data_IF_758770894971
#
_entry.id   IF_758770894971
#
_cell.length_a   1.000
_cell.length_b   1.000
_cell.length_c   1.000
_cell.angle_alpha   90.00
_cell.angle_beta   90.00
_cell.angle_gamma   90.00
#
_symmetry.space_group_name_H-M   'P 1'
#
loop_
_entity.id
_entity.type
_entity.pdbx_description
1 polymer ?
2 non-polymer ?
3 non-polymer ?
4 non-polymer ?
5 non-polymer ?
6 water ?
#
# COMPACT_ATOMS: atom_id res chain seq x y z
N UNK A 3 -13.64 -8.36 -20.89
CA UNK A 3 -14.73 -7.41 -21.07
C UNK A 3 -16.00 -7.93 -20.41
N UNK A 4 -16.02 -9.24 -20.11
CA UNK A 4 -17.09 -9.79 -19.31
C UNK A 4 -16.96 -9.34 -17.86
N UNK A 5 -15.73 -9.27 -17.36
CA UNK A 5 -15.49 -8.85 -15.98
C UNK A 5 -15.85 -7.38 -15.77
N UNK A 6 -15.59 -6.54 -16.78
CA UNK A 6 -15.95 -5.13 -16.69
C UNK A 6 -17.46 -4.97 -16.53
N UNK A 7 -18.24 -5.81 -17.22
CA UNK A 7 -19.69 -5.69 -17.19
C UNK A 7 -20.23 -5.81 -15.77
N UNK A 8 -19.93 -6.92 -15.10
CA UNK A 8 -20.49 -7.16 -13.77
C UNK A 8 -19.91 -6.23 -12.71
N UNK A 9 -18.71 -5.69 -12.92
CA UNK A 9 -18.16 -4.76 -11.94
C UNK A 9 -18.66 -3.34 -12.16
N UNK A 10 -18.70 -2.89 -13.41
CA UNK A 10 -19.16 -1.53 -13.70
C UNK A 10 -20.61 -1.30 -13.31
N UNK A 11 -21.43 -2.35 -13.25
CA UNK A 11 -22.83 -2.23 -12.88
C UNK A 11 -23.06 -2.27 -11.37
N UNK A 12 -22.30 -3.09 -10.65
CA UNK A 12 -22.54 -3.37 -9.24
C UNK A 12 -22.53 -2.10 -8.39
N UNK A 13 -23.34 -2.11 -7.34
CA UNK A 13 -23.34 -1.02 -6.37
C UNK A 13 -22.18 -1.22 -5.40
N UNK A 14 -21.35 -0.20 -5.26
CA UNK A 14 -20.18 -0.28 -4.38
C UNK A 14 -20.64 -0.06 -2.94
N UNK A 15 -20.55 -1.08 -2.08
CA UNK A 15 -21.03 -0.92 -0.71
C UNK A 15 -20.22 0.12 0.04
N UNK A 16 -20.75 0.51 1.20
CA UNK A 16 -20.09 1.51 2.03
C UNK A 16 -18.73 1.01 2.50
N UNK A 17 -17.87 1.96 2.88
CA UNK A 17 -16.58 1.60 3.46
C UNK A 17 -16.75 0.80 4.74
N UNK A 18 -17.81 1.07 5.50
CA UNK A 18 -18.03 0.36 6.75
C UNK A 18 -18.49 -1.07 6.50
N UNK A 19 -19.30 -1.28 5.45
CA UNK A 19 -19.70 -2.63 5.08
C UNK A 19 -18.49 -3.45 4.64
N UNK A 20 -17.58 -2.83 3.90
CA UNK A 20 -16.39 -3.52 3.38
C UNK A 20 -15.25 -3.58 4.39
N UNK A 21 -15.37 -2.89 5.53
CA UNK A 21 -14.42 -2.96 6.64
C UNK A 21 -13.01 -2.48 6.26
N UNK A 22 -12.87 -1.73 5.17
CA UNK A 22 -11.53 -1.35 4.71
C UNK A 22 -10.97 -0.20 5.54
N UNK A 23 -11.64 0.15 6.63
CA UNK A 23 -11.14 1.16 7.55
C UNK A 23 -10.33 0.55 8.69
N UNK A 24 -10.57 -0.71 9.03
CA UNK A 24 -9.81 -1.36 10.09
C UNK A 24 -8.37 -1.60 9.66
N UNK A 25 -7.42 -1.23 10.53
CA UNK A 25 -6.06 -1.70 10.35
C UNK A 25 -5.99 -3.23 10.38
N UNK A 26 -6.94 -3.85 11.08
CA UNK A 26 -7.00 -5.29 11.24
C UNK A 26 -7.79 -5.98 10.13
N UNK A 27 -7.86 -5.36 8.96
CA UNK A 27 -8.65 -5.89 7.85
C UNK A 27 -7.91 -7.04 7.17
N UNK A 28 -8.68 -7.96 6.59
CA UNK A 28 -8.12 -9.06 5.82
C UNK A 28 -8.96 -9.29 4.57
N UNK A 29 -8.38 -10.03 3.62
CA UNK A 29 -8.94 -10.15 2.28
C UNK A 29 -9.20 -11.59 1.84
N UNK A 30 -8.89 -12.59 2.67
CA UNK A 30 -9.00 -13.98 2.23
C UNK A 30 -10.41 -14.31 1.79
N UNK A 31 -11.41 -13.89 2.56
CA UNK A 31 -12.80 -14.22 2.24
C UNK A 31 -13.27 -13.59 0.96
N UNK A 32 -12.61 -12.53 0.49
CA UNK A 32 -13.11 -11.77 -0.64
C UNK A 32 -12.72 -12.42 -1.96
N UNK A 33 -13.65 -12.39 -2.92
CA UNK A 33 -13.34 -12.76 -4.29
C UNK A 33 -12.55 -11.63 -4.95
N UNK A 34 -12.18 -11.83 -6.22
CA UNK A 34 -11.48 -10.79 -6.95
C UNK A 34 -12.36 -9.56 -7.15
N UNK A 35 -13.62 -9.78 -7.58
CA UNK A 35 -14.53 -8.67 -7.80
C UNK A 35 -14.82 -7.89 -6.52
N UNK A 36 -14.83 -8.57 -5.38
CA UNK A 36 -15.04 -7.89 -4.12
C UNK A 36 -13.88 -6.94 -3.81
N UNK A 37 -12.64 -7.36 -4.12
CA UNK A 37 -11.51 -6.46 -3.96
C UNK A 37 -11.61 -5.27 -4.90
N UNK A 38 -12.27 -5.44 -6.04
CA UNK A 38 -12.46 -4.32 -6.97
C UNK A 38 -13.44 -3.31 -6.38
N UNK A 39 -14.55 -3.78 -5.82
CA UNK A 39 -15.50 -2.88 -5.17
C UNK A 39 -14.84 -2.13 -4.02
N UNK A 40 -14.02 -2.84 -3.22
CA UNK A 40 -13.29 -2.18 -2.14
C UNK A 40 -12.34 -1.13 -2.69
N UNK A 41 -11.75 -1.38 -3.86
CA UNK A 41 -10.82 -0.42 -4.44
C UNK A 41 -11.55 0.84 -4.89
N UNK A 42 -12.68 0.68 -5.60
CA UNK A 42 -13.50 1.83 -5.98
C UNK A 42 -13.90 2.62 -4.76
N UNK A 43 -14.33 1.92 -3.69
CA UNK A 43 -14.74 2.59 -2.47
C UNK A 43 -13.61 3.41 -1.86
N UNK A 44 -12.38 2.89 -1.96
CA UNK A 44 -11.23 3.63 -1.44
C UNK A 44 -11.06 4.94 -2.17
N UNK A 45 -11.01 4.89 -3.51
CA UNK A 45 -11.01 6.11 -4.32
C UNK A 45 -12.18 7.01 -3.96
N UNK A 46 -13.38 6.42 -3.85
CA UNK A 46 -14.59 7.19 -3.66
C UNK A 46 -14.56 7.94 -2.33
N UNK A 47 -14.40 7.21 -1.23
CA UNK A 47 -14.46 7.83 0.08
C UNK A 47 -13.20 8.63 0.43
N UNK A 48 -12.17 8.59 -0.40
CA UNK A 48 -11.08 9.55 -0.34
C UNK A 48 -11.35 10.76 -1.23
N UNK A 49 -12.60 10.95 -1.65
CA UNK A 49 -13.02 12.10 -2.44
C UNK A 49 -12.21 12.27 -3.72
N UNK A 50 -11.67 11.15 -4.24
CA UNK A 50 -10.83 11.20 -5.44
C UNK A 50 -11.68 11.22 -6.71
N UNK A 51 -12.73 10.40 -6.76
CA UNK A 51 -13.65 10.42 -7.90
C UNK A 51 -14.28 11.80 -8.04
N UNK A 52 -14.51 12.49 -6.93
CA UNK A 52 -15.13 13.81 -6.97
C UNK A 52 -14.16 14.86 -7.49
N UNK A 53 -13.04 15.05 -6.79
CA UNK A 53 -12.18 16.20 -7.03
C UNK A 53 -11.44 16.13 -8.37
N UNK A 54 -11.29 14.93 -8.95
CA UNK A 54 -10.56 14.79 -10.20
C UNK A 54 -11.44 14.25 -11.33
N UNK A 55 -12.76 14.28 -11.14
CA UNK A 55 -13.72 14.07 -12.23
C UNK A 55 -13.50 12.73 -12.94
N UNK A 56 -13.42 11.66 -12.14
CA UNK A 56 -13.18 10.33 -12.69
C UNK A 56 -14.49 9.71 -13.15
N UNK A 57 -14.50 9.20 -14.38
CA UNK A 57 -15.65 8.49 -14.91
C UNK A 57 -15.65 7.06 -14.40
N UNK A 58 -16.83 6.56 -14.04
CA UNK A 58 -16.93 5.30 -13.32
C UNK A 58 -16.35 4.14 -14.10
N UNK A 59 -16.56 4.11 -15.41
CA UNK A 59 -16.09 2.99 -16.23
C UNK A 59 -14.59 3.07 -16.52
N UNK A 60 -13.98 4.23 -16.39
CA UNK A 60 -12.52 4.32 -16.50
C UNK A 60 -11.87 3.72 -15.26
N UNK A 61 -12.36 4.10 -14.08
CA UNK A 61 -11.82 3.56 -12.83
C UNK A 61 -11.99 2.05 -12.78
N UNK A 62 -13.17 1.55 -13.16
CA UNK A 62 -13.39 0.11 -13.21
C UNK A 62 -12.39 -0.56 -14.15
N UNK A 63 -12.23 0.00 -15.35
CA UNK A 63 -11.29 -0.58 -16.31
C UNK A 63 -9.85 -0.41 -15.85
N UNK A 64 -9.54 0.70 -15.17
CA UNK A 64 -8.18 0.90 -14.67
C UNK A 64 -7.85 -0.10 -13.57
N UNK A 65 -8.79 -0.35 -12.65
CA UNK A 65 -8.56 -1.32 -11.60
C UNK A 65 -8.35 -2.71 -12.19
N UNK A 66 -9.23 -3.11 -13.11
CA UNK A 66 -9.15 -4.45 -13.67
C UNK A 66 -7.88 -4.65 -14.48
N UNK A 67 -7.34 -3.57 -15.07
CA UNK A 67 -6.06 -3.67 -15.77
C UNK A 67 -4.91 -3.79 -14.78
N UNK A 68 -4.98 -3.05 -13.66
CA UNK A 68 -3.97 -3.20 -12.61
C UNK A 68 -3.98 -4.61 -12.07
N UNK A 69 -5.17 -5.17 -11.81
CA UNK A 69 -5.27 -6.56 -11.37
C UNK A 69 -4.73 -7.51 -12.44
N UNK A 70 -5.04 -7.24 -13.70
CA UNK A 70 -4.59 -8.12 -14.79
C UNK A 70 -3.07 -8.21 -14.83
N UNK A 71 -2.39 -7.09 -14.55
CA UNK A 71 -0.93 -7.03 -14.68
C UNK A 71 -0.20 -7.49 -13.42
N UNK A 72 -0.91 -8.09 -12.46
CA UNK A 72 -0.30 -8.91 -11.43
C UNK A 72 -0.46 -10.36 -11.81
N UNK A 73 0.45 -11.20 -11.29
CA UNK A 73 0.55 -12.58 -11.72
C UNK A 73 0.02 -13.50 -10.63
N UNK A 74 -1.11 -14.14 -10.92
CA UNK A 74 -1.76 -15.02 -9.95
C UNK A 74 -0.87 -16.20 -9.57
N UNK A 75 0.10 -16.55 -10.41
CA UNK A 75 1.00 -17.66 -10.14
C UNK A 75 2.17 -17.29 -9.23
N UNK A 76 2.26 -16.03 -8.81
CA UNK A 76 3.28 -15.58 -7.87
C UNK A 76 2.67 -15.58 -6.48
N UNK A 77 3.32 -16.27 -5.54
CA UNK A 77 2.68 -16.62 -4.27
C UNK A 77 2.23 -15.39 -3.50
N UNK A 78 3.17 -14.47 -3.21
CA UNK A 78 2.89 -13.34 -2.36
C UNK A 78 2.79 -12.02 -3.12
N UNK A 79 3.75 -11.74 -4.02
CA UNK A 79 3.79 -10.47 -4.73
C UNK A 79 2.79 -10.54 -5.89
N UNK A 80 1.53 -10.33 -5.54
CA UNK A 80 0.41 -10.46 -6.46
C UNK A 80 -0.61 -9.37 -6.16
N UNK A 81 -1.74 -9.40 -6.87
CA UNK A 81 -2.76 -8.36 -6.73
C UNK A 81 -3.28 -8.28 -5.29
N UNK A 82 -3.33 -9.40 -4.59
CA UNK A 82 -3.79 -9.38 -3.20
C UNK A 82 -2.86 -8.55 -2.32
N UNK A 83 -1.55 -8.66 -2.55
CA UNK A 83 -0.61 -7.80 -1.83
C UNK A 83 -0.77 -6.34 -2.25
N UNK A 84 -1.00 -6.10 -3.55
CA UNK A 84 -1.23 -4.73 -4.01
C UNK A 84 -2.54 -4.19 -3.44
N UNK A 85 -3.59 -5.00 -3.47
CA UNK A 85 -4.85 -4.60 -2.85
C UNK A 85 -4.67 -4.28 -1.38
N UNK A 86 -3.89 -5.08 -0.67
CA UNK A 86 -3.75 -4.91 0.78
C UNK A 86 -2.89 -3.69 1.11
N UNK A 87 -1.81 -3.47 0.35
CA UNK A 87 -1.00 -2.28 0.57
C UNK A 87 -1.81 -1.01 0.33
N UNK A 88 -2.76 -1.06 -0.60
CA UNK A 88 -3.66 0.07 -0.81
C UNK A 88 -4.69 0.19 0.30
N UNK A 89 -5.15 -0.95 0.85
CA UNK A 89 -6.14 -0.89 1.92
C UNK A 89 -5.55 -0.26 3.17
N UNK A 90 -4.38 -0.75 3.61
CA UNK A 90 -3.73 -0.15 4.76
C UNK A 90 -3.43 1.32 4.52
N UNK A 91 -3.03 1.67 3.29
CA UNK A 91 -2.92 3.07 2.88
C UNK A 91 -4.21 3.82 3.19
N UNK A 92 -5.35 3.24 2.82
CA UNK A 92 -6.64 3.84 3.12
C UNK A 92 -6.86 3.92 4.63
N UNK A 93 -6.64 2.82 5.34
CA UNK A 93 -6.85 2.81 6.78
C UNK A 93 -5.94 3.81 7.48
N UNK A 94 -4.72 3.98 6.97
CA UNK A 94 -3.82 4.98 7.54
C UNK A 94 -4.32 6.39 7.29
N UNK A 95 -4.94 6.62 6.13
CA UNK A 95 -5.43 7.96 5.81
C UNK A 95 -6.65 8.32 6.64
N UNK A 96 -7.59 7.39 6.76
CA UNK A 96 -8.84 7.69 7.50
C UNK A 96 -8.68 7.37 8.98
N UNK A 97 -8.60 6.08 9.32
CA UNK A 97 -8.56 5.67 10.72
C UNK A 97 -7.36 6.24 11.45
N UNK A 98 -6.27 6.52 10.73
CA UNK A 98 -5.06 7.07 11.30
C UNK A 98 -4.99 8.58 11.31
N UNK A 99 -6.05 9.28 10.93
CA UNK A 99 -6.13 10.74 10.92
C UNK A 99 -5.15 11.39 9.96
N UNK A 100 -4.45 10.61 9.14
CA UNK A 100 -3.36 11.15 8.33
C UNK A 100 -3.87 11.97 7.15
N UNK A 101 -5.13 11.78 6.74
CA UNK A 101 -5.71 12.47 5.59
C UNK A 101 -5.43 13.97 5.58
N UNK A 102 -5.61 14.63 6.73
CA UNK A 102 -5.58 16.09 6.77
C UNK A 102 -4.19 16.69 6.62
N UNK A 103 -3.13 15.89 6.75
CA UNK A 103 -1.78 16.40 6.62
C UNK A 103 -1.27 16.42 5.18
N UNK A 104 -2.06 15.93 4.23
CA UNK A 104 -1.63 15.76 2.86
C UNK A 104 -2.56 16.50 1.90
N UNK A 105 -2.00 16.95 0.79
CA UNK A 105 -2.82 17.53 -0.27
C UNK A 105 -3.54 16.43 -1.04
N UNK A 106 -4.46 16.84 -1.92
CA UNK A 106 -5.28 15.87 -2.63
C UNK A 106 -4.48 15.10 -3.66
N UNK A 107 -3.59 15.79 -4.39
CA UNK A 107 -2.71 15.10 -5.33
C UNK A 107 -1.77 14.14 -4.60
N UNK A 108 -1.34 14.49 -3.39
CA UNK A 108 -0.50 13.58 -2.60
C UNK A 108 -1.27 12.32 -2.23
N UNK A 109 -2.55 12.46 -1.89
CA UNK A 109 -3.36 11.31 -1.53
C UNK A 109 -3.75 10.52 -2.77
N UNK A 110 -4.10 11.22 -3.86
CA UNK A 110 -4.41 10.55 -5.11
C UNK A 110 -3.20 9.78 -5.65
N UNK A 111 -1.99 10.28 -5.41
CA UNK A 111 -0.79 9.60 -5.89
C UNK A 111 -0.39 8.45 -4.97
N UNK A 112 -0.46 8.66 -3.65
CA UNK A 112 -0.13 7.59 -2.71
C UNK A 112 -0.98 6.36 -2.96
N UNK A 113 -2.28 6.55 -3.22
CA UNK A 113 -3.17 5.42 -3.42
C UNK A 113 -2.88 4.72 -4.75
N UNK A 114 -2.67 5.51 -5.81
CA UNK A 114 -2.32 4.92 -7.10
C UNK A 114 -0.98 4.20 -7.02
N UNK A 115 -0.03 4.76 -6.28
CA UNK A 115 1.26 4.11 -6.12
C UNK A 115 1.15 2.84 -5.29
N UNK A 116 0.37 2.86 -4.21
CA UNK A 116 0.22 1.67 -3.38
C UNK A 116 -0.39 0.52 -4.17
N UNK A 117 -1.36 0.82 -5.05
CA UNK A 117 -1.99 -0.22 -5.85
C UNK A 117 -1.03 -0.78 -6.90
N UNK A 118 -0.06 0.02 -7.34
CA UNK A 118 0.75 -0.31 -8.50
C UNK A 118 2.20 -0.61 -8.18
N UNK A 119 2.59 -0.59 -6.89
CA UNK A 119 4.00 -0.61 -6.53
C UNK A 119 4.69 -1.93 -6.81
N UNK A 120 3.97 -2.98 -7.19
CA UNK A 120 4.59 -4.28 -7.45
C UNK A 120 4.07 -4.89 -8.74
N UNK A 121 3.62 -4.06 -9.68
CA UNK A 121 3.05 -4.56 -10.91
C UNK A 121 4.03 -5.45 -11.66
N UNK A 122 3.53 -6.58 -12.17
CA UNK A 122 4.31 -7.53 -12.96
C UNK A 122 5.47 -8.12 -12.17
N UNK A 123 5.27 -8.31 -10.87
CA UNK A 123 6.28 -8.96 -10.03
C UNK A 123 6.34 -10.44 -10.36
N UNK A 124 7.52 -10.91 -10.78
CA UNK A 124 7.70 -12.31 -11.13
C UNK A 124 7.95 -13.20 -9.93
N UNK A 125 8.13 -12.63 -8.75
CA UNK A 125 8.61 -13.38 -7.61
C UNK A 125 10.10 -13.16 -7.42
N UNK A 126 10.53 -13.16 -6.16
CA UNK A 126 11.89 -12.79 -5.79
C UNK A 126 12.91 -13.79 -6.34
N UNK A 127 12.44 -14.84 -6.99
CA UNK A 127 13.30 -15.83 -7.61
C UNK A 127 13.55 -15.55 -9.08
N UNK A 128 13.68 -14.28 -9.45
CA UNK A 128 14.02 -13.90 -10.81
C UNK A 128 15.04 -12.76 -10.81
N UNK A 145 17.39 0.60 -7.75
CA UNK A 145 15.98 0.27 -7.61
C UNK A 145 15.43 -0.23 -8.95
N UNK A 146 16.16 -1.19 -9.54
CA UNK A 146 15.77 -1.74 -10.84
C UNK A 146 14.32 -2.19 -10.83
N UNK A 147 13.98 -3.09 -9.90
CA UNK A 147 12.66 -3.73 -9.86
C UNK A 147 11.55 -2.70 -9.84
N UNK A 148 11.73 -1.65 -9.03
CA UNK A 148 10.67 -0.67 -8.82
C UNK A 148 10.52 0.27 -10.00
N UNK A 149 11.58 0.46 -10.79
CA UNK A 149 11.44 1.24 -12.02
C UNK A 149 10.55 0.52 -13.02
N UNK A 150 10.74 -0.79 -13.17
CA UNK A 150 9.82 -1.58 -13.97
C UNK A 150 8.39 -1.48 -13.44
N UNK A 151 8.24 -1.48 -12.11
CA UNK A 151 6.92 -1.33 -11.51
C UNK A 151 6.26 -0.02 -11.92
N UNK A 152 7.02 1.07 -11.89
CA UNK A 152 6.45 2.36 -12.27
C UNK A 152 6.14 2.41 -13.76
N UNK A 153 7.02 1.85 -14.60
CA UNK A 153 6.75 1.79 -16.03
C UNK A 153 5.42 1.09 -16.30
N UNK A 154 5.20 -0.06 -15.64
CA UNK A 154 3.90 -0.72 -15.69
C UNK A 154 2.80 0.21 -15.23
N UNK A 155 3.01 0.88 -14.09
CA UNK A 155 2.03 1.84 -13.59
C UNK A 155 1.78 2.95 -14.61
N UNK A 156 2.82 3.38 -15.32
CA UNK A 156 2.65 4.45 -16.30
C UNK A 156 1.93 3.96 -17.55
N UNK A 157 2.23 2.74 -18.00
CA UNK A 157 1.60 2.21 -19.20
C UNK A 157 0.09 2.13 -19.04
N UNK A 158 -0.37 1.51 -17.95
CA UNK A 158 -1.80 1.34 -17.73
C UNK A 158 -2.47 2.69 -17.55
N UNK A 159 -1.83 3.60 -16.81
CA UNK A 159 -2.37 4.94 -16.62
C UNK A 159 -2.55 5.69 -17.93
N UNK A 160 -1.80 5.34 -18.96
CA UNK A 160 -1.94 5.93 -20.28
C UNK A 160 -2.64 5.01 -21.28
N UNK A 161 -2.87 3.76 -20.92
CA UNK A 161 -3.60 2.86 -21.80
C UNK A 161 -5.00 3.40 -22.05
N UNK A 162 -5.48 3.39 -23.29
CA UNK A 162 -6.80 3.96 -23.58
C UNK A 162 -7.90 3.25 -22.82
N UNK A 163 -8.84 4.03 -22.29
CA UNK A 163 -9.89 3.52 -21.43
C UNK A 163 -9.54 3.42 -19.97
N UNK A 164 -8.27 3.65 -19.60
CA UNK A 164 -7.82 3.55 -18.23
C UNK A 164 -7.33 4.86 -17.64
N UNK A 165 -7.24 5.92 -18.46
CA UNK A 165 -6.60 7.18 -18.07
C UNK A 165 -7.45 7.86 -16.99
N UNK A 166 -7.32 7.38 -15.76
CA UNK A 166 -8.09 7.92 -14.65
C UNK A 166 -7.63 9.33 -14.28
N UNK A 167 -6.43 9.72 -14.69
CA UNK A 167 -5.91 11.05 -14.40
C UNK A 167 -6.30 12.08 -15.45
N UNK A 168 -7.17 11.71 -16.40
CA UNK A 168 -7.51 12.62 -17.48
C UNK A 168 -8.20 13.88 -16.97
N UNK A 169 -8.95 13.77 -15.87
CA UNK A 169 -9.58 14.94 -15.28
C UNK A 169 -8.63 15.93 -14.65
N UNK A 170 -7.35 15.59 -14.58
CA UNK A 170 -6.36 16.47 -13.97
C UNK A 170 -5.84 17.48 -15.00
N UNK A 171 -5.43 18.64 -14.51
CA UNK A 171 -4.83 19.66 -15.38
C UNK A 171 -3.44 19.19 -15.79
N UNK A 172 -2.67 20.06 -16.44
CA UNK A 172 -1.37 19.62 -16.93
C UNK A 172 -0.33 19.65 -15.83
N UNK A 173 -0.32 20.71 -15.00
CA UNK A 173 0.60 20.74 -13.86
C UNK A 173 0.04 20.03 -12.64
N UNK A 174 -1.28 19.80 -12.60
CA UNK A 174 -1.81 18.78 -11.69
C UNK A 174 -1.26 17.41 -12.05
N UNK A 175 -1.32 17.05 -13.33
CA UNK A 175 -0.88 15.74 -13.79
C UNK A 175 0.63 15.57 -13.61
N UNK A 176 1.40 16.61 -13.91
CA UNK A 176 2.85 16.54 -13.74
C UNK A 176 3.22 16.25 -12.29
N UNK A 177 2.56 16.94 -11.36
CA UNK A 177 2.87 16.77 -9.94
C UNK A 177 2.53 15.36 -9.48
N UNK A 178 1.31 14.90 -9.76
CA UNK A 178 0.88 13.57 -9.33
C UNK A 178 1.83 12.49 -9.85
N UNK A 179 2.26 12.62 -11.10
CA UNK A 179 3.16 11.63 -11.68
C UNK A 179 4.48 11.56 -10.92
N UNK A 180 5.04 12.73 -10.58
CA UNK A 180 6.29 12.76 -9.83
C UNK A 180 6.14 12.09 -8.47
N UNK A 181 5.01 12.32 -7.80
CA UNK A 181 4.78 11.71 -6.49
C UNK A 181 4.57 10.21 -6.63
N UNK A 182 3.83 9.79 -7.66
CA UNK A 182 3.66 8.37 -7.92
C UNK A 182 5.01 7.69 -8.09
N UNK A 183 5.90 8.31 -8.86
CA UNK A 183 7.22 7.74 -9.10
C UNK A 183 8.02 7.65 -7.81
N UNK A 184 8.04 8.72 -7.03
CA UNK A 184 8.77 8.71 -5.76
C UNK A 184 8.26 7.59 -4.86
N UNK A 185 6.95 7.33 -4.88
CA UNK A 185 6.38 6.40 -3.91
C UNK A 185 6.65 4.96 -4.30
N UNK A 186 6.52 4.62 -5.59
CA UNK A 186 6.83 3.26 -6.04
C UNK A 186 8.31 2.96 -5.81
N UNK A 187 9.18 3.94 -6.05
CA UNK A 187 10.60 3.75 -5.76
C UNK A 187 10.85 3.67 -4.26
N UNK A 188 10.01 4.31 -3.46
CA UNK A 188 10.20 4.28 -2.01
C UNK A 188 10.02 2.88 -1.44
N UNK A 189 9.18 2.06 -2.08
CA UNK A 189 8.97 0.69 -1.62
C UNK A 189 10.22 -0.17 -1.71
N UNK A 190 11.29 0.32 -2.35
CA UNK A 190 12.57 -0.36 -2.33
C UNK A 190 13.11 -0.35 -0.91
N UNK A 191 13.18 -1.54 -0.28
CA UNK A 191 13.67 -1.64 1.08
C UNK A 191 15.08 -1.08 1.24
N UNK A 192 15.84 -1.01 0.14
CA UNK A 192 17.15 -0.37 0.18
C UNK A 192 17.00 1.14 0.44
N UNK A 193 16.19 1.81 -0.39
CA UNK A 193 15.95 3.23 -0.18
C UNK A 193 15.32 3.50 1.18
N UNK A 194 14.55 2.55 1.70
CA UNK A 194 14.02 2.70 3.06
C UNK A 194 15.14 2.83 4.08
N UNK A 195 16.14 1.95 4.01
CA UNK A 195 17.24 1.98 4.96
C UNK A 195 18.06 3.25 4.79
N UNK A 196 18.27 3.68 3.54
CA UNK A 196 19.08 4.87 3.30
C UNK A 196 18.46 6.11 3.92
N UNK A 197 17.15 6.28 3.80
CA UNK A 197 16.48 7.52 4.18
C UNK A 197 15.80 7.46 5.54
N UNK A 198 15.66 6.28 6.15
CA UNK A 198 14.95 6.19 7.42
C UNK A 198 15.74 6.80 8.58
N UNK A 199 17.06 6.91 8.46
CA UNK A 199 17.83 7.56 9.51
C UNK A 199 17.45 9.01 9.68
N UNK A 200 17.22 9.71 8.56
CA UNK A 200 16.80 11.11 8.62
C UNK A 200 15.39 11.24 9.19
N UNK A 201 14.50 10.32 8.82
CA UNK A 201 13.14 10.36 9.37
C UNK A 201 13.16 10.07 10.87
N UNK A 202 14.01 9.14 11.32
CA UNK A 202 14.08 8.83 12.74
C UNK A 202 14.80 9.93 13.51
N UNK A 203 15.89 10.45 12.94
CA UNK A 203 16.57 11.60 13.53
C UNK A 203 15.62 12.77 13.71
N UNK A 204 14.74 13.01 12.74
CA UNK A 204 13.85 14.16 12.79
C UNK A 204 12.79 13.99 13.87
N UNK A 205 12.17 12.81 13.94
CA UNK A 205 11.20 12.54 15.00
C UNK A 205 11.88 12.46 16.36
N UNK A 206 13.19 12.15 16.39
CA UNK A 206 13.89 11.95 17.66
C UNK A 206 13.90 13.20 18.51
N UNK A 207 13.91 14.39 17.90
CA UNK A 207 14.14 15.63 18.62
C UNK A 207 13.12 16.69 18.23
N UNK A 208 11.85 16.29 18.13
CA UNK A 208 10.73 17.22 17.88
C UNK A 208 11.00 18.15 16.70
N UNK A 209 11.79 17.68 15.74
CA UNK A 209 12.19 18.48 14.59
C UNK A 209 11.36 18.18 13.34
N UNK A 210 10.39 17.28 13.44
CA UNK A 210 9.62 16.88 12.26
C UNK A 210 8.64 17.97 11.88
N UNK A 211 8.66 18.37 10.60
CA UNK A 211 7.78 19.42 10.10
C UNK A 211 7.38 19.07 8.67
N UNK A 212 6.09 18.83 8.45
CA UNK A 212 5.63 18.41 7.13
C UNK A 212 5.60 19.55 6.12
N UNK A 213 5.53 20.79 6.58
CA UNK A 213 5.48 21.93 5.67
C UNK A 213 6.79 22.11 4.90
N UNK A 214 7.88 21.56 5.41
CA UNK A 214 9.11 21.49 4.64
C UNK A 214 8.90 20.51 3.49
N UNK A 215 9.03 20.93 2.23
CA UNK A 215 8.78 19.99 1.12
C UNK A 215 9.65 18.75 1.15
N UNK A 216 10.87 18.85 1.68
CA UNK A 216 11.74 17.67 1.74
C UNK A 216 11.22 16.67 2.77
N UNK A 217 10.91 17.14 3.98
CA UNK A 217 10.38 16.25 5.01
C UNK A 217 9.06 15.61 4.58
N UNK A 218 8.28 16.30 3.75
CA UNK A 218 7.02 15.75 3.28
C UNK A 218 7.26 14.56 2.36
N UNK A 219 8.15 14.73 1.36
CA UNK A 219 8.46 13.61 0.47
C UNK A 219 9.08 12.44 1.23
N UNK A 220 9.97 12.75 2.18
CA UNK A 220 10.54 11.70 3.02
C UNK A 220 9.44 10.96 3.78
N UNK A 221 8.45 11.69 4.29
CA UNK A 221 7.34 11.06 5.00
C UNK A 221 6.53 10.17 4.06
N UNK A 222 6.26 10.65 2.85
CA UNK A 222 5.52 9.83 1.88
C UNK A 222 6.27 8.54 1.57
N UNK A 223 7.59 8.60 1.54
CA UNK A 223 8.39 7.39 1.34
C UNK A 223 8.24 6.44 2.52
N UNK A 224 8.22 6.97 3.74
CA UNK A 224 8.05 6.13 4.91
C UNK A 224 6.65 5.53 4.95
N UNK A 225 5.64 6.32 4.60
CA UNK A 225 4.26 5.83 4.65
C UNK A 225 4.04 4.70 3.66
N UNK A 226 4.68 4.78 2.48
CA UNK A 226 4.59 3.69 1.52
C UNK A 226 5.19 2.41 2.09
N UNK A 227 6.39 2.51 2.66
CA UNK A 227 7.04 1.35 3.27
C UNK A 227 6.21 0.79 4.41
N UNK A 228 5.53 1.66 5.15
CA UNK A 228 4.71 1.21 6.27
C UNK A 228 3.52 0.39 5.80
N UNK A 229 2.94 0.76 4.66
CA UNK A 229 1.84 -0.01 4.08
C UNK A 229 2.35 -1.21 3.30
N UNK A 230 3.54 -1.11 2.71
CA UNK A 230 4.09 -2.22 1.93
C UNK A 230 4.26 -3.48 2.78
N UNK A 231 4.74 -3.31 4.02
CA UNK A 231 5.00 -4.42 4.92
C UNK A 231 3.93 -4.56 6.00
N UNK A 232 2.77 -3.92 5.81
CA UNK A 232 1.76 -3.85 6.86
C UNK A 232 1.18 -5.20 7.23
N UNK A 233 1.47 -6.26 6.45
CA UNK A 233 0.99 -7.59 6.80
C UNK A 233 1.56 -8.07 8.12
N UNK A 234 2.75 -7.58 8.49
CA UNK A 234 3.37 -7.99 9.74
C UNK A 234 2.64 -7.45 10.95
N UNK A 235 1.84 -6.39 10.78
CA UNK A 235 1.09 -5.79 11.87
C UNK A 235 -0.32 -6.37 12.00
N UNK A 236 -0.62 -7.45 11.28
CA UNK A 236 -1.96 -7.99 11.22
C UNK A 236 -2.27 -8.85 12.45
N UNK A 237 -3.54 -9.16 12.68
CA UNK A 237 -3.86 -10.17 13.68
C UNK A 237 -3.15 -11.48 13.37
N UNK A 238 -2.65 -12.12 14.43
CA UNK A 238 -1.72 -13.24 14.29
C UNK A 238 -2.16 -14.30 13.29
N UNK A 239 -3.42 -14.78 13.30
CA UNK A 239 -3.79 -15.79 12.31
C UNK A 239 -3.69 -15.31 10.87
N UNK A 240 -3.92 -14.03 10.61
CA UNK A 240 -3.79 -13.50 9.26
C UNK A 240 -2.32 -13.31 8.91
N UNK A 241 -1.56 -12.67 9.81
CA UNK A 241 -0.14 -12.47 9.57
C UNK A 241 0.59 -13.80 9.44
N UNK A 242 0.14 -14.83 10.16
CA UNK A 242 0.73 -16.16 10.01
C UNK A 242 0.45 -16.73 8.62
N UNK A 243 -0.77 -16.56 8.13
CA UNK A 243 -1.10 -17.06 6.80
C UNK A 243 -0.39 -16.27 5.71
N UNK A 244 -0.20 -14.96 5.92
CA UNK A 244 0.57 -14.17 4.95
C UNK A 244 2.03 -14.61 4.96
N UNK A 245 2.59 -14.78 6.16
CA UNK A 245 3.97 -15.28 6.27
C UNK A 245 4.12 -16.64 5.61
N UNK A 246 3.05 -17.44 5.60
CA UNK A 246 3.06 -18.68 4.84
C UNK A 246 3.10 -18.40 3.34
N UNK A 247 2.29 -17.46 2.88
CA UNK A 247 2.34 -17.06 1.48
C UNK A 247 3.73 -16.58 1.09
N UNK A 248 4.41 -15.90 2.02
CA UNK A 248 5.75 -15.40 1.75
C UNK A 248 6.74 -16.55 1.59
N UNK A 249 6.64 -17.56 2.46
CA UNK A 249 7.56 -18.69 2.41
C UNK A 249 7.37 -19.50 1.13
N UNK A 250 6.13 -19.61 0.64
CA UNK A 250 5.87 -20.36 -0.58
C UNK A 250 6.63 -19.75 -1.76
N UNK A 251 6.75 -18.43 -1.79
CA UNK A 251 7.53 -17.78 -2.83
C UNK A 251 9.03 -18.03 -2.64
N UNK A 252 9.49 -18.03 -1.40
CA UNK A 252 10.93 -17.89 -1.15
C UNK A 252 11.69 -19.17 -1.48
N UNK A 253 11.17 -20.34 -1.10
CA UNK A 253 11.87 -21.58 -1.43
C UNK A 253 11.09 -22.51 -2.37
N UNK A 254 9.76 -22.50 -2.32
CA UNK A 254 9.00 -23.35 -3.24
C UNK A 254 8.93 -22.79 -4.65
N UNK A 255 9.34 -21.53 -4.85
CA UNK A 255 9.39 -20.90 -6.16
C UNK A 255 8.06 -20.98 -6.91
N UNK A 278 13.21 -21.57 12.54
CA UNK A 278 13.88 -20.98 11.37
C UNK A 278 13.08 -19.79 10.88
N UNK A 279 11.90 -20.07 10.32
CA UNK A 279 10.97 -18.99 9.96
C UNK A 279 10.66 -18.08 11.15
N UNK A 280 10.34 -18.60 12.34
CA UNK A 280 10.07 -17.68 13.46
C UNK A 280 11.24 -16.79 13.82
N UNK A 281 12.48 -17.26 13.63
CA UNK A 281 13.64 -16.42 13.92
C UNK A 281 13.81 -15.33 12.87
N UNK A 282 13.75 -15.70 11.59
CA UNK A 282 13.84 -14.71 10.52
C UNK A 282 12.74 -13.66 10.66
N UNK A 283 11.57 -14.05 11.16
CA UNK A 283 10.49 -13.09 11.33
C UNK A 283 10.82 -12.08 12.42
N UNK A 284 11.42 -12.53 13.52
CA UNK A 284 11.78 -11.61 14.60
C UNK A 284 12.89 -10.66 14.14
N UNK A 285 13.86 -11.17 13.40
CA UNK A 285 14.90 -10.31 12.86
C UNK A 285 14.37 -9.28 11.87
N UNK A 286 13.46 -9.71 10.99
CA UNK A 286 12.82 -8.79 10.07
C UNK A 286 12.04 -7.71 10.80
N UNK A 287 11.30 -8.11 11.85
CA UNK A 287 10.56 -7.14 12.66
C UNK A 287 11.53 -6.21 13.39
N UNK A 288 12.58 -6.79 13.99
CA UNK A 288 13.53 -6.00 14.77
C UNK A 288 14.20 -4.92 13.91
N UNK A 289 14.74 -5.31 12.77
CA UNK A 289 15.56 -4.43 11.94
C UNK A 289 14.75 -3.49 11.06
N UNK A 290 13.60 -3.92 10.54
CA UNK A 290 12.89 -3.19 9.50
C UNK A 290 11.60 -2.58 10.03
N UNK A 291 10.73 -3.39 10.65
CA UNK A 291 9.35 -2.97 10.86
C UNK A 291 9.19 -2.09 12.10
N UNK A 292 9.78 -2.51 13.23
CA UNK A 292 9.44 -1.92 14.53
C UNK A 292 9.71 -0.41 14.56
N UNK A 293 10.95 -0.02 14.26
CA UNK A 293 11.32 1.39 14.38
C UNK A 293 10.49 2.29 13.47
N UNK A 294 10.06 1.76 12.32
CA UNK A 294 9.22 2.53 11.42
C UNK A 294 7.84 2.76 12.01
N UNK A 295 7.17 1.69 12.44
CA UNK A 295 5.85 1.82 13.05
C UNK A 295 5.92 2.58 14.37
N UNK A 296 7.03 2.46 15.09
CA UNK A 296 7.28 3.33 16.24
C UNK A 296 7.20 4.79 15.82
N UNK A 297 7.96 5.17 14.80
CA UNK A 297 8.04 6.56 14.38
C UNK A 297 6.71 7.05 13.83
N UNK A 298 6.02 6.22 13.04
CA UNK A 298 4.72 6.62 12.52
C UNK A 298 3.70 6.81 13.63
N UNK A 299 3.83 6.04 14.72
CA UNK A 299 2.95 6.23 15.86
C UNK A 299 3.16 7.60 16.49
N UNK A 300 4.40 8.08 16.52
CA UNK A 300 4.68 9.42 17.03
C UNK A 300 3.93 10.48 16.21
N UNK A 301 4.05 10.41 14.88
CA UNK A 301 3.41 11.40 14.01
C UNK A 301 1.90 11.32 14.15
N UNK A 302 1.35 10.11 14.10
CA UNK A 302 -0.09 9.87 14.23
C UNK A 302 -0.30 8.81 15.29
N UNK A 303 -0.74 9.24 16.49
CA UNK A 303 -0.99 8.30 17.57
C UNK A 303 -2.12 7.32 17.24
N UNK A 304 -2.89 7.57 16.19
CA UNK A 304 -3.93 6.66 15.74
C UNK A 304 -3.41 5.65 14.72
N UNK A 305 -2.15 5.76 14.31
CA UNK A 305 -1.47 4.69 13.60
C UNK A 305 -0.90 3.64 14.55
N UNK A 306 -1.25 3.74 15.84
CA UNK A 306 -0.74 2.80 16.83
C UNK A 306 -1.15 1.34 16.59
N UNK A 307 -2.35 1.03 16.09
CA UNK A 307 -2.65 -0.38 15.82
C UNK A 307 -1.61 -1.09 14.96
N UNK A 308 -0.93 -0.37 14.08
CA UNK A 308 0.15 -0.98 13.31
C UNK A 308 1.36 -1.27 14.19
N UNK A 309 1.76 -0.31 15.02
CA UNK A 309 2.84 -0.55 15.97
C UNK A 309 2.47 -1.68 16.92
N UNK A 310 1.25 -1.66 17.46
CA UNK A 310 0.83 -2.67 18.42
C UNK A 310 0.74 -4.05 17.76
N UNK A 311 0.08 -4.14 16.61
CA UNK A 311 -0.05 -5.42 15.93
C UNK A 311 1.28 -6.03 15.57
N UNK A 312 2.25 -5.20 15.17
CA UNK A 312 3.59 -5.69 14.88
C UNK A 312 4.23 -6.30 16.13
N UNK A 313 4.00 -5.68 17.29
CA UNK A 313 4.54 -6.20 18.54
C UNK A 313 3.90 -7.54 18.88
N UNK A 314 2.57 -7.61 18.81
CA UNK A 314 1.87 -8.85 19.13
C UNK A 314 2.35 -10.00 18.27
N UNK A 315 2.78 -9.72 17.03
CA UNK A 315 3.32 -10.75 16.17
C UNK A 315 4.77 -11.08 16.52
N UNK A 316 5.55 -10.09 16.97
CA UNK A 316 6.91 -10.38 17.43
C UNK A 316 6.91 -11.30 18.63
N UNK A 317 5.98 -11.09 19.56
CA UNK A 317 5.88 -11.96 20.72
C UNK A 317 5.54 -13.39 20.31
N UNK A 318 4.56 -13.55 19.42
CA UNK A 318 4.21 -14.88 18.94
C UNK A 318 5.37 -15.53 18.20
N UNK A 319 6.06 -14.76 17.34
CA UNK A 319 7.21 -15.30 16.63
C UNK A 319 8.36 -15.60 17.57
N UNK A 320 8.54 -14.80 18.62
CA UNK A 320 9.63 -15.04 19.56
C UNK A 320 9.40 -16.33 20.36
N UNK A 321 8.16 -16.56 20.80
CA UNK A 321 7.86 -17.79 21.52
C UNK A 321 8.08 -19.01 20.65
N UNK A 322 7.66 -18.94 19.38
CA UNK A 322 7.82 -20.06 18.47
C UNK A 322 9.29 -20.36 18.20
N UNK A 323 10.10 -19.31 18.02
CA UNK A 323 11.53 -19.47 17.73
C UNK A 323 12.26 -20.27 18.79
N UNK A 324 11.74 -20.30 20.02
CA UNK A 324 12.33 -21.09 21.09
C UNK A 324 11.78 -22.51 21.14
N UNK A 325 11.07 -22.95 20.10
CA UNK A 325 10.46 -24.28 20.05
C UNK A 325 9.52 -24.50 21.23
#
# INVERSE_FOLDING_TARGET
>A
EETRELQSLAAAVVPSAQTLKITDFSFSDFELSDLETALCTIRMFTDLNLVQNFQMKHEVLCRWILSVKKNYRKNVAYHNWRHAFNTAQCMFAALKAGKIQNKLTDLEILALLIAALSHDLDHRGVNNSYIQRSEHPLAQLYCHSIMEHHHFDQCLMILNSPGNQILSGLSIEEYKTTLKIIKQAILATDLALYIKRRGEFFELIRKNQFNLEDPHQKELFLAMLMTACDLSAITKPWPIQQRIAELVATEFFDQGDRERKELNIEPTDLMNREKKNKIPSMQVGFIDAICLQLYEALTHVSEDCFPLLDGCRKNRQKWQALAEQQ
#
